data_IF_225278159573
#
_entry.id   IF_225278159573
#
_cell.length_a   1.000
_cell.length_b   1.000
_cell.length_c   1.000
_cell.angle_alpha   90.00
_cell.angle_beta   90.00
_cell.angle_gamma   90.00
#
_symmetry.space_group_name_H-M   'P 1'
#
loop_
_entity.id
_entity.type
_entity.pdbx_description
1 polymer ?
#
# COMPACT_ATOMS: atom_id res chain seq x y z
N UNK A 1 3.32 -24.22 -6.32
CA UNK A 1 3.85 -22.58 -6.50
C UNK A 1 2.52 -22.51 -7.19
N UNK A 2 1.59 -21.90 -6.61
CA UNK A 2 0.63 -21.33 -8.07
C UNK A 2 1.17 -19.31 -8.13
N UNK A 3 1.07 -19.55 -9.16
CA UNK A 3 1.39 -18.84 -10.20
C UNK A 3 0.26 -17.85 -9.61
N UNK A 4 0.65 -16.20 -9.56
CA UNK A 4 -0.72 -15.39 -9.37
C UNK A 4 -1.57 -15.34 -10.42
N UNK A 5 -2.98 -15.44 -10.06
CA UNK A 5 -3.73 -16.12 -11.09
C UNK A 5 -3.98 -14.58 -12.16
N UNK A 6 -3.35 -15.06 -13.56
CA UNK A 6 -3.20 -14.02 -14.56
C UNK A 6 -4.42 -14.14 -15.02
N UNK A 7 -5.16 -14.56 -15.13
CA UNK A 7 -6.42 -13.83 -15.05
C UNK A 7 -6.95 -12.30 -14.00
N UNK A 8 -6.58 -12.36 -12.84
CA UNK A 8 -6.71 -11.52 -11.79
C UNK A 8 -5.89 -9.91 -12.95
N UNK A 9 -4.60 -10.55 -13.34
CA UNK A 9 -3.75 -9.12 -13.72
C UNK A 9 -4.33 -9.15 -14.94
N UNK A 10 -4.75 -9.80 -16.10
CA UNK A 10 -5.12 -9.49 -17.79
C UNK A 10 -6.67 -8.36 -17.29
N UNK A 11 -7.30 -8.78 -16.12
CA UNK A 11 -9.07 -8.59 -15.91
C UNK A 11 -8.44 -6.67 -15.28
N UNK A 12 -7.43 -6.69 -14.40
CA UNK A 12 -6.62 -5.42 -13.79
C UNK A 12 -6.65 -4.66 -15.14
N UNK A 13 -5.71 -5.38 -16.25
CA UNK A 13 -5.44 -3.97 -17.00
C UNK A 13 -6.36 -3.93 -17.73
N UNK A 14 -7.34 -4.51 -18.28
CA UNK A 14 -8.18 -4.25 -19.26
C UNK A 14 -9.27 -3.09 -18.45
N UNK A 15 -9.17 -3.40 -17.10
CA UNK A 15 -9.70 -2.04 -16.58
C UNK A 15 -9.03 -0.26 -16.51
N UNK A 16 -7.61 -0.70 -16.11
CA UNK A 16 -6.89 0.64 -16.75
C UNK A 16 -7.04 1.21 -18.19
N UNK A 17 -6.99 -0.03 -18.78
CA UNK A 17 -6.90 0.52 -20.37
C UNK A 17 -7.83 0.95 -20.94
N UNK A 18 -9.54 0.61 -20.14
CA UNK A 18 -10.66 1.34 -20.19
C UNK A 18 -10.74 2.91 -19.65
N UNK A 19 -10.06 2.58 -18.77
CA UNK A 19 -10.30 4.36 -18.34
C UNK A 19 -9.02 5.40 -18.71
N UNK A 20 -8.73 4.98 -19.49
CA UNK A 20 -7.37 5.80 -20.41
C UNK A 20 -6.08 5.59 -19.72
N UNK A 21 -5.56 4.37 -20.10
CA UNK A 21 -4.44 4.50 -19.35
C UNK A 21 -3.47 5.57 -19.81
N UNK A 22 -2.81 5.60 -18.94
CA UNK A 22 -1.88 7.05 -18.51
C UNK A 22 -0.46 6.76 -18.86
N UNK A 23 0.15 6.95 -20.21
CA UNK A 23 1.45 6.26 -20.75
C UNK A 23 2.71 7.49 -20.08
N UNK A 24 2.58 7.92 -19.13
CA UNK A 24 3.35 9.07 -18.50
C UNK A 24 4.31 8.06 -17.32
N UNK A 25 5.47 8.10 -17.44
CA UNK A 25 5.98 7.23 -15.93
C UNK A 25 6.09 7.98 -14.54
N UNK A 26 5.36 9.21 -14.83
CA UNK A 26 4.91 9.72 -13.20
C UNK A 26 3.92 9.17 -12.40
N UNK A 27 4.04 8.93 -11.43
CA UNK A 27 2.91 8.18 -10.72
C UNK A 27 1.40 9.61 -10.90
N UNK A 28 0.18 8.74 -11.35
CA UNK A 28 -0.85 9.76 -10.85
C UNK A 28 -0.79 9.94 -9.43
N UNK A 29 -0.30 11.41 -8.99
CA UNK A 29 -0.64 12.47 -7.82
C UNK A 29 -2.13 12.24 -7.68
N UNK A 30 -3.01 11.03 -6.50
CA UNK A 30 -4.15 11.30 -6.66
C UNK A 30 -4.05 12.44 -5.39
N UNK A 31 -5.19 13.49 -5.17
CA UNK A 31 -4.86 14.49 -4.43
C UNK A 31 -5.55 13.97 -2.90
N UNK A 32 -5.76 13.25 -1.77
CA UNK A 32 -6.51 13.25 -0.86
C UNK A 32 -6.36 15.06 0.07
N UNK A 33 -7.69 15.27 0.50
CA UNK A 33 -7.99 16.35 1.40
C UNK A 33 -7.48 15.65 2.75
N UNK A 34 -6.98 17.11 3.40
CA UNK A 34 -6.27 17.27 4.76
C UNK A 34 -7.25 16.31 5.76
N UNK A 35 -8.26 16.89 5.41
CA UNK A 35 -10.02 16.28 6.54
C UNK A 35 -10.17 14.63 6.40
N UNK A 36 -9.62 14.42 4.70
CA UNK A 36 -10.21 13.66 4.30
C UNK A 36 -8.91 11.99 5.05
N UNK A 37 -8.01 12.11 4.99
CA UNK A 37 -6.69 11.48 5.20
C UNK A 37 -6.50 11.53 6.53
N UNK A 38 -7.00 12.58 7.34
CA UNK A 38 -6.93 13.03 8.93
C UNK A 38 -7.94 11.75 9.67
N UNK A 39 -9.22 11.37 8.57
CA UNK A 39 -10.43 10.89 9.00
C UNK A 39 -10.03 9.29 8.85
N UNK A 40 -9.18 9.08 7.78
CA UNK A 40 -8.61 7.97 7.41
C UNK A 40 -7.69 7.39 8.22
N UNK A 41 -6.67 8.39 8.94
CA UNK A 41 -6.18 8.04 10.00
C UNK A 41 -6.16 7.51 11.26
N UNK A 42 -7.87 8.71 11.88
CA UNK A 42 -8.16 8.63 12.86
C UNK A 42 -8.88 6.81 13.07
N UNK A 43 -9.72 6.33 12.04
CA UNK A 43 -10.34 5.28 11.90
C UNK A 43 -9.53 4.20 11.49
N UNK A 44 -8.51 4.20 11.11
CA UNK A 44 -7.46 3.66 11.13
C UNK A 44 -5.81 2.84 12.22
N UNK A 45 -6.70 3.89 13.20
CA UNK A 45 -5.53 3.80 14.54
C UNK A 45 -5.42 2.49 15.24
N UNK A 46 -6.41 1.57 15.65
CA UNK A 46 -5.95 0.39 15.74
C UNK A 46 -5.63 -0.57 14.82
N UNK A 47 -5.43 -0.50 13.67
CA UNK A 47 -4.72 -0.99 12.43
C UNK A 47 -3.64 -0.67 12.33
N UNK A 48 -2.86 0.47 12.76
CA UNK A 48 -2.06 1.28 12.86
C UNK A 48 -1.07 0.70 13.65
N UNK A 49 -1.40 0.84 15.16
CA UNK A 49 -0.72 0.06 16.31
C UNK A 49 -1.04 -1.16 16.25
N UNK A 50 -1.35 -1.71 15.90
CA UNK A 50 -1.26 -3.53 15.57
C UNK A 50 0.03 -3.68 14.39
N UNK A 51 -0.01 -2.93 13.42
CA UNK A 51 1.32 -2.91 12.22
C UNK A 51 2.48 -2.48 12.65
N UNK A 52 2.39 -1.10 14.05
CA UNK A 52 3.50 -1.30 14.45
C UNK A 52 4.32 -2.44 15.16
N UNK A 53 3.33 -3.12 16.02
CA UNK A 53 3.93 -4.14 16.90
C UNK A 53 4.30 -5.63 16.01
N UNK A 54 3.67 -5.90 15.10
CA UNK A 54 3.96 -6.53 13.41
C UNK A 54 5.23 -6.60 12.93
N UNK A 55 5.28 -5.35 12.19
CA UNK A 55 6.61 -4.46 12.23
C UNK A 55 7.56 -4.37 12.79
N UNK A 56 7.58 -4.51 14.43
CA UNK A 56 9.03 -4.49 15.04
C UNK A 56 9.01 -6.07 15.67
N UNK A 57 8.28 -6.81 15.28
CA UNK A 57 8.90 -8.18 15.20
C UNK A 57 9.43 -8.77 13.96
N UNK A 58 8.83 -7.85 12.74
CA UNK A 58 9.39 -8.38 11.66
C UNK A 58 10.81 -7.99 11.37
N UNK A 59 11.38 -7.03 11.54
CA UNK A 59 12.52 -6.06 11.51
C UNK A 59 13.42 -6.70 12.03
N UNK A 60 12.85 -7.47 13.06
CA UNK A 60 14.37 -8.46 13.93
C UNK A 60 13.95 -9.71 12.86
N UNK A 61 13.56 -10.65 12.81
CA UNK A 61 13.57 -11.20 11.86
C UNK A 61 13.70 -11.23 10.88
N UNK A 62 13.63 -10.00 9.86
CA UNK A 62 14.29 -9.82 8.33
C UNK A 62 15.59 -9.41 8.24
N UNK A 63 16.42 -10.08 7.69
CA UNK A 63 17.47 -10.39 7.06
C UNK A 63 17.92 -9.25 6.00
N UNK A 64 16.85 -9.24 4.96
CA UNK A 64 16.62 -8.12 4.06
C UNK A 64 16.41 -6.98 4.43
N UNK A 65 17.28 -6.02 4.41
CA UNK A 65 17.07 -4.31 5.02
C UNK A 65 16.52 -3.29 3.80
N UNK A 66 16.51 -4.59 2.47
CA UNK A 66 16.06 -2.98 0.79
C UNK A 66 14.35 -3.72 0.93
N UNK A 67 13.28 -3.76 2.21
CA UNK A 67 11.98 -3.76 1.90
C UNK A 67 11.24 -2.74 2.71
N UNK A 68 10.36 -2.41 2.27
CA UNK A 68 8.86 -1.13 3.07
C UNK A 68 7.97 -1.71 2.73
N UNK A 69 7.52 -2.07 4.23
CA UNK A 69 6.49 -2.23 4.31
C UNK A 69 5.19 -1.03 4.49
N UNK A 70 3.73 -0.95 4.17
CA UNK A 70 3.00 -0.24 3.82
C UNK A 70 1.84 -0.90 4.18
N UNK A 71 0.83 -0.28 5.39
CA UNK A 71 -0.45 -0.31 5.73
C UNK A 71 -1.17 0.90 5.00
N UNK A 72 -2.46 0.25 3.97
CA UNK A 72 -3.31 1.05 2.94
C UNK A 72 -4.45 0.86 3.43
N UNK A 73 -5.59 1.83 3.75
CA UNK A 73 -7.40 1.20 4.07
C UNK A 73 -7.63 0.45 2.41
N UNK A 74 -8.87 -0.02 2.81
CA UNK A 74 -9.65 -0.09 1.88
C UNK A 74 -9.71 0.00 0.52
N UNK A 75 -9.63 1.68 0.44
CA UNK A 75 -9.81 2.92 -0.34
C UNK A 75 -8.07 2.56 -1.27
N UNK A 76 -7.19 2.22 -0.32
CA UNK A 76 -5.75 2.57 -1.20
C UNK A 76 -5.37 3.24 -0.47
N UNK A 77 -5.69 4.24 0.10
CA UNK A 77 -5.00 5.59 1.47
C UNK A 77 -3.86 4.78 2.01
N UNK A 78 -2.93 5.88 1.78
CA UNK A 78 -1.33 5.09 2.70
C UNK A 78 -1.66 5.62 4.11
N UNK A 79 -1.97 4.86 5.08
CA UNK A 79 -1.87 5.03 6.24
C UNK A 79 -0.69 4.80 7.05
N UNK A 80 0.14 3.90 6.67
CA UNK A 80 1.43 3.86 7.50
C UNK A 80 2.52 3.10 6.53
N UNK A 81 3.95 3.84 6.26
CA UNK A 81 4.77 3.51 5.89
C UNK A 81 6.34 3.05 7.23
N UNK A 82 6.81 1.65 6.63
CA UNK A 82 7.87 1.70 7.66
C UNK A 82 8.66 0.39 6.61
N UNK A 83 9.70 1.14 6.92
CA UNK A 83 11.17 0.97 6.27
C UNK A 83 12.12 0.10 7.06
N UNK A 84 12.58 -1.09 6.90
CA UNK A 84 13.61 -1.83 7.34
C UNK A 84 15.14 -0.76 7.33
N UNK A 85 15.54 -0.37 8.75
CA UNK A 85 16.39 0.28 8.46
C UNK A 85 18.07 -0.06 8.21
N UNK A 86 19.16 0.42 8.03
CA UNK A 86 20.47 -0.63 8.66
C UNK A 86 20.96 0.04 9.66
#
# INVERSE_FOLDING_TARGET
>A
MRLQPVEEILTSWRRCINSGLINSAAAASTYIGEDALQTALNEGKPLISLFDEIWRELENLTVNKNLVFLLTSTEGVLLKKSVAEN
#
